data_IF_398668369439
#
_entry.id   IF_398668369439
#
_cell.length_a   1.000
_cell.length_b   1.000
_cell.length_c   1.000
_cell.angle_alpha   90.00
_cell.angle_beta   90.00
_cell.angle_gamma   90.00
#
_symmetry.space_group_name_H-M   'P 1'
#
loop_
_entity.id
_entity.type
_entity.pdbx_description
1 polymer ?
#
# COMPACT_ATOMS: atom_id res chain seq x y z
N UNK A 1 -6.86 4.38 1.55
CA UNK A 1 -5.29 3.84 2.08
C UNK A 1 -5.42 4.31 3.56
N UNK A 2 -5.19 3.05 4.31
CA UNK A 2 -4.66 3.52 5.65
C UNK A 2 -3.52 4.28 6.28
N UNK A 3 -2.85 4.61 4.88
CA UNK A 3 -1.81 5.45 5.03
C UNK A 3 -1.85 6.69 3.66
N UNK A 4 -1.99 7.75 4.03
CA UNK A 4 -1.89 8.65 3.13
C UNK A 4 -0.80 10.05 3.11
N UNK A 5 -0.56 10.45 2.10
CA UNK A 5 0.52 11.25 2.07
C UNK A 5 1.76 11.26 1.32
N UNK A 6 3.00 11.61 2.42
CA UNK A 6 4.30 11.15 1.88
C UNK A 6 4.53 10.23 1.86
N UNK A 7 5.48 9.22 0.95
CA UNK A 7 5.65 7.91 1.36
C UNK A 7 5.29 6.95 2.09
N UNK A 8 3.71 6.74 1.64
CA UNK A 8 3.28 5.94 2.16
C UNK A 8 3.49 4.65 1.44
N UNK A 9 4.46 4.26 0.83
CA UNK A 9 4.67 2.75 0.90
C UNK A 9 5.93 1.98 2.42
N UNK A 10 6.35 3.52 2.68
CA UNK A 10 7.57 3.56 3.46
C UNK A 10 6.64 3.24 5.56
N UNK A 11 5.83 3.99 5.52
CA UNK A 11 5.39 4.01 6.64
C UNK A 11 4.52 2.22 7.29
N UNK A 12 4.14 1.69 6.51
CA UNK A 12 3.09 0.43 6.79
C UNK A 12 4.91 -0.81 7.54
N UNK A 13 6.24 -0.52 6.82
CA UNK A 13 7.04 -0.93 7.30
C UNK A 13 7.38 -0.50 8.49
N UNK A 14 7.90 0.58 8.54
CA UNK A 14 8.23 1.13 10.32
C UNK A 14 7.35 1.25 10.96
N UNK A 15 5.69 1.04 10.93
CA UNK A 15 4.73 1.15 11.65
C UNK A 15 4.60 -0.81 12.45
N UNK A 16 5.53 -2.29 11.67
CA UNK A 16 5.13 -3.41 11.64
C UNK A 16 3.97 -3.82 11.80
N UNK A 17 3.21 -2.85 10.30
CA UNK A 17 2.19 -3.20 9.06
C UNK A 17 2.33 -3.69 8.26
N UNK A 18 3.11 -4.62 7.53
CA UNK A 18 3.93 -4.85 6.12
C UNK A 18 2.77 -5.04 5.11
N UNK A 19 1.62 -5.80 5.92
CA UNK A 19 0.03 -6.13 5.13
C UNK A 19 -0.30 -5.37 4.17
N UNK A 20 -0.20 -3.63 4.58
CA UNK A 20 -0.86 -2.93 4.25
C UNK A 20 0.26 -1.94 3.10
N UNK A 21 1.27 -2.37 2.69
CA UNK A 21 2.25 -2.55 1.77
C UNK A 21 1.28 -2.92 0.36
N UNK A 22 1.43 -2.12 -0.76
CA UNK A 22 0.08 -1.86 -2.11
C UNK A 22 -0.07 -0.51 -2.61
N UNK A 23 -0.63 -0.61 -3.28
CA UNK A 23 -1.38 0.28 -4.51
C UNK A 23 -2.75 0.26 -4.47
N UNK A 24 -2.80 1.95 -4.55
CA UNK A 24 -4.39 2.10 -4.98
C UNK A 24 -4.69 3.00 -5.68
N UNK A 25 -5.38 2.70 -6.75
CA UNK A 25 -6.04 4.14 -7.85
C UNK A 25 -7.67 3.88 -7.93
N UNK A 26 -7.65 5.15 -7.50
CA UNK A 26 -8.85 6.13 -7.22
C UNK A 26 -9.10 6.83 -8.26
N UNK A 27 -10.36 7.83 -8.19
CA UNK A 27 -10.53 9.01 -8.74
C UNK A 27 -10.18 9.95 -8.42
N UNK A 28 -9.67 11.22 -8.46
CA UNK A 28 -9.45 12.50 -8.16
C UNK A 28 -10.43 13.38 -7.76
N UNK A 29 -10.55 14.05 -6.36
CA UNK A 29 -11.42 14.38 -5.98
C UNK A 29 -10.38 16.23 -5.41
N UNK A 30 -11.40 16.87 -4.72
CA UNK A 30 -10.92 18.26 -4.79
C UNK A 30 -10.12 18.06 -3.02
N UNK A 31 -9.71 16.81 -2.47
CA UNK A 31 -9.17 16.40 -1.42
C UNK A 31 -7.52 15.69 -1.66
N UNK A 32 -7.00 15.81 -0.62
CA UNK A 32 -5.63 15.05 -0.98
C UNK A 32 -5.78 13.48 -1.17
N UNK A 33 -5.51 12.20 -1.89
CA UNK A 33 -5.92 11.13 -2.09
C UNK A 33 -7.11 10.29 -1.37
N UNK A 34 -8.35 11.39 -1.46
CA UNK A 34 -9.42 10.80 -1.02
C UNK A 34 -10.82 10.39 -2.01
N UNK A 35 -10.17 10.53 -3.44
CA UNK A 35 -11.30 10.05 -3.88
C UNK A 35 -12.10 8.95 -3.91
N UNK A 36 -12.87 7.96 -4.61
CA UNK A 36 -13.03 6.83 -4.79
C UNK A 36 -12.38 5.77 -5.53
N UNK A 37 -12.24 4.55 -4.62
CA UNK A 37 -11.88 3.44 -4.94
C UNK A 37 -11.83 2.86 -6.61
N UNK A 38 -11.25 2.92 -6.89
CA UNK A 38 -11.15 1.91 -8.44
C UNK A 38 -10.83 0.24 -8.16
N UNK A 39 -9.34 0.49 -7.89
CA UNK A 39 -8.43 -0.87 -7.64
C UNK A 39 -7.81 -0.77 -6.15
N UNK A 40 -7.16 -1.53 -6.02
CA UNK A 40 -6.46 -2.07 -4.97
C UNK A 40 -5.91 -3.66 -4.96
N UNK A 41 -4.62 -3.70 -4.59
CA UNK A 41 -3.54 -4.65 -4.70
C UNK A 41 -2.69 -4.08 -3.50
N UNK A 42 -2.34 -5.22 -2.68
CA UNK A 42 -1.22 -5.61 -2.01
C UNK A 42 0.34 -6.22 -2.37
N UNK A 43 1.01 -5.08 -2.10
CA UNK A 43 2.80 -5.97 -2.86
C UNK A 43 2.63 -7.38 -2.78
N UNK A 44 3.06 -7.93 -3.20
CA UNK A 44 3.72 -9.24 -3.15
C UNK A 44 5.24 -9.13 -2.34
N UNK A 45 5.09 -9.63 -1.01
CA UNK A 45 6.30 -9.73 0.11
C UNK A 45 6.61 -11.31 -0.37
N UNK A 46 8.15 -11.67 0.18
CA UNK A 46 8.67 -13.02 -0.15
C UNK A 46 10.10 -12.98 0.96
N UNK A 47 10.32 -13.62 0.79
CA UNK A 47 11.44 -13.97 1.91
C UNK A 47 12.73 -13.50 1.64
N UNK A 48 13.31 -12.65 2.33
CA UNK A 48 14.80 -12.08 1.77
C UNK A 48 14.69 -10.41 1.02
N UNK A 49 13.13 -10.44 0.49
CA UNK A 49 12.88 -8.98 -0.15
C UNK A 49 13.58 -7.54 1.07
N UNK A 50 13.99 -6.66 0.46
CA UNK A 50 14.18 -5.66 0.81
C UNK A 50 13.16 -4.63 0.61
N UNK A 51 13.21 -3.11 1.41
CA UNK A 51 12.26 -2.62 1.23
C UNK A 51 11.84 -2.20 -0.22
N UNK A 52 13.45 -1.87 -1.06
CA UNK A 52 13.38 -1.58 -2.15
C UNK A 52 12.54 -2.67 -3.23
N UNK A 53 13.13 -3.98 -3.01
CA UNK A 53 12.44 -4.66 -3.60
C UNK A 53 11.36 -4.89 -3.97
N UNK A 54 10.47 -5.01 -2.41
CA UNK A 54 8.83 -4.82 -2.23
C UNK A 54 8.21 -3.43 -3.13
N UNK A 55 9.23 -2.34 -2.69
CA UNK A 55 9.04 -1.45 -3.77
C UNK A 55 8.27 -1.23 -5.42
N UNK A 56 9.57 -2.49 -5.77
CA UNK A 56 9.84 -2.42 -6.99
C UNK A 56 8.44 -3.14 -7.63
N UNK A 57 8.52 -4.63 -6.46
CA UNK A 57 7.21 -5.08 -7.16
C UNK A 57 5.59 -4.21 -7.04
N UNK A 58 5.73 -3.34 -6.21
CA UNK A 58 4.71 -2.56 -6.01
C UNK A 58 4.05 -1.72 -7.13
N UNK A 59 5.35 -0.96 -7.40
CA UNK A 59 5.72 -0.29 -9.08
C UNK A 59 4.82 -1.17 -10.33
N UNK A 60 5.49 -2.69 -10.48
CA UNK A 60 4.47 -3.50 -11.43
C UNK A 60 3.55 -3.87 -11.28
N UNK A 61 3.24 -4.11 -10.15
CA UNK A 61 1.49 -4.28 -9.30
C UNK A 61 0.59 -2.95 -9.59
N UNK A 62 1.31 -1.47 -9.86
CA UNK A 62 0.81 -0.72 -9.80
C UNK A 62 0.24 -0.42 -11.59
N UNK A 63 1.13 -0.62 -12.28
CA UNK A 63 1.15 -0.58 -13.79
C UNK A 63 -0.06 -1.85 -14.55
N UNK A 64 0.32 -3.09 -13.74
CA UNK A 64 -0.59 -4.07 -14.12
C UNK A 64 -2.69 -3.64 -13.77
N UNK A 65 -2.55 -2.83 -12.85
CA UNK A 65 -3.85 -2.40 -11.97
C UNK A 65 -4.05 -1.52 -12.66
N UNK A 66 -3.24 -0.53 -13.37
CA UNK A 66 -3.66 1.11 -14.53
C UNK A 66 -4.40 0.21 -15.80
N UNK A 67 -3.46 -0.69 -16.65
CA UNK A 67 -3.66 -1.30 -17.79
C UNK A 67 -5.22 -2.11 -17.65
N UNK A 68 -5.28 -2.76 -16.20
CA UNK A 68 -6.51 -3.62 -15.99
C UNK A 68 -8.15 -2.40 -16.01
N UNK A 69 -8.01 -1.22 -15.37
CA UNK A 69 -8.48 0.03 -15.55
C UNK A 69 -9.31 0.85 -15.85
N UNK A 70 -7.85 1.14 -17.35
CA UNK A 70 -8.21 1.13 -18.39
C UNK A 70 -9.19 1.21 -19.37
N UNK A 71 -8.53 -0.56 -19.13
CA UNK A 71 -9.93 -1.24 -20.19
C UNK A 71 -11.20 -1.41 -19.86
N UNK A 72 -11.72 -1.08 -18.81
CA UNK A 72 -12.89 -1.09 -17.80
C UNK A 72 -13.03 -0.27 -17.74
N UNK A 73 -12.49 1.04 -18.09
CA UNK A 73 -12.90 2.28 -18.55
C UNK A 73 -13.37 2.32 -20.04
N UNK A 74 -12.46 1.76 -21.07
CA UNK A 74 -13.17 1.85 -22.12
C UNK A 74 -14.40 1.37 -22.47
N UNK A 75 -14.64 -0.02 -21.75
CA UNK A 75 -15.79 -0.72 -22.20
C UNK A 75 -16.72 -0.44 -21.22
N UNK A 76 -16.69 0.67 -20.80
CA UNK A 76 -17.79 1.23 -19.31
C UNK A 76 -18.49 0.02 -18.32
N UNK A 77 -17.05 -1.13 -18.33
CA UNK A 77 -17.45 -1.77 -16.94
C UNK A 77 -17.29 -1.52 -15.47
N UNK A 78 -16.47 -0.04 -15.61
CA UNK A 78 -16.58 0.67 -14.11
C UNK A 78 -17.51 1.90 -14.65
N UNK A 79 -18.31 2.06 -13.86
CA UNK A 79 -18.72 3.82 -13.71
C UNK A 79 -18.71 4.26 -12.03
N UNK A 80 -18.35 3.94 -11.11
CA UNK A 80 -18.37 4.24 -10.02
C UNK A 80 -17.06 3.58 -9.16
N UNK A 81 -16.77 4.25 -8.52
CA UNK A 81 -15.68 3.91 -7.32
C UNK A 81 -16.19 3.86 -5.98
N UNK A 82 -15.73 3.09 -4.73
CA UNK A 82 -16.17 2.49 -3.40
C UNK A 82 -15.39 4.12 -2.58
N UNK A 83 -15.95 4.15 -1.59
CA UNK A 83 -15.66 5.16 -1.28
C UNK A 83 -14.46 5.00 0.01
N UNK A 84 -13.51 5.64 0.11
CA UNK A 84 -12.59 5.48 0.88
C UNK A 84 -12.67 5.34 1.94
N UNK A 85 -12.49 4.84 3.48
CA UNK A 85 -12.18 5.01 4.60
C UNK A 85 -11.45 5.90 4.81
N UNK A 86 -12.09 6.78 5.84
CA UNK A 86 -11.30 8.30 6.57
C UNK A 86 -10.78 7.94 7.69
N UNK A 87 -10.39 6.16 8.04
CA UNK A 87 -9.29 5.76 8.87
C UNK A 87 -7.78 6.05 8.47
N UNK A 88 -6.86 6.03 9.33
CA UNK A 88 -5.59 5.90 8.89
C UNK A 88 -4.87 6.90 9.11
N UNK A 89 -3.88 7.19 8.63
CA UNK A 89 -2.58 7.79 9.05
C UNK A 89 -2.03 8.46 8.08
N UNK A 90 -2.52 9.80 8.29
CA UNK A 90 -1.73 11.02 7.45
C UNK A 90 0.01 11.50 7.47
N UNK A 91 0.91 11.00 6.75
CA UNK A 91 1.77 11.24 7.17
C UNK A 91 2.50 12.87 5.80
N UNK A 92 3.09 13.63 6.83
CA UNK A 92 3.92 14.82 5.67
C UNK A 92 5.54 14.50 5.53
N UNK A 93 6.13 15.57 4.63
CA UNK A 93 7.16 15.20 4.65
C UNK A 93 8.69 15.42 5.65
N UNK A 94 7.96 16.27 6.59
CA UNK A 94 8.54 16.72 7.84
C UNK A 94 8.78 15.17 8.72
N UNK A 95 7.97 14.12 8.35
CA UNK A 95 8.05 13.05 9.29
C UNK A 95 9.15 11.63 8.73
N UNK A 96 9.12 12.28 7.01
CA UNK A 96 10.17 11.24 6.64
C UNK A 96 11.78 11.89 6.70
N UNK A 97 11.95 11.42 7.59
CA UNK A 97 13.69 12.04 8.51
C UNK A 97 14.44 11.19 8.89
N UNK A 98 15.58 11.35 8.97
CA UNK A 98 16.53 10.31 9.26
C UNK A 98 16.48 9.44 10.02
N UNK A 99 15.76 9.78 11.63
CA UNK A 99 15.93 8.41 12.52
C UNK A 99 14.47 7.77 12.01
N UNK A 100 13.43 7.62 11.25
CA UNK A 100 12.43 7.56 10.80
C UNK A 100 13.33 6.03 9.66
N UNK A 101 14.16 6.51 8.55
CA UNK A 101 14.94 5.91 7.72
C UNK A 101 15.74 4.86 9.10
N UNK A 102 16.56 5.15 9.69
CA UNK A 102 17.15 4.10 10.70
C UNK A 102 16.24 3.13 11.61
N UNK A 103 15.49 3.59 11.71
CA UNK A 103 14.15 2.59 12.36
C UNK A 103 13.74 1.64 11.36
N UNK A 104 13.71 1.90 9.93
CA UNK A 104 13.15 1.27 8.64
C UNK A 104 13.86 -0.10 8.86
N UNK A 105 14.99 0.40 8.46
CA UNK A 105 16.12 -0.40 8.39
C UNK A 105 16.81 -1.56 9.82
N UNK A 106 16.70 -0.92 10.96
CA UNK A 106 16.61 -1.44 11.89
C UNK A 106 15.80 -2.31 12.32
N UNK A 107 14.30 -2.64 12.00
CA UNK A 107 13.16 -3.03 11.56
C UNK A 107 13.74 -4.14 11.10
N UNK A 108 14.17 -3.96 9.44
CA UNK A 108 14.45 -5.09 8.36
C UNK A 108 15.99 -6.16 8.93
N UNK A 109 16.69 -5.49 9.33
CA UNK A 109 17.70 -6.14 10.02
C UNK A 109 17.49 -7.15 11.47
N UNK A 110 16.40 -6.79 11.95
CA UNK A 110 15.68 -7.64 13.10
C UNK A 110 14.41 -8.69 12.28
N UNK A 111 14.78 -8.90 11.06
CA UNK A 111 13.75 -10.04 10.58
C UNK A 111 12.69 -9.73 10.37
N UNK A 112 12.09 -8.37 10.11
CA UNK A 112 11.04 -7.80 10.27
C UNK A 112 10.15 -8.69 9.18
N UNK A 113 10.17 -8.90 7.65
CA UNK A 113 9.50 -9.72 6.67
C UNK A 113 9.62 -11.59 7.10
N UNK A 114 10.74 -11.43 8.01
CA UNK A 114 10.20 -13.28 8.42
C UNK A 114 9.49 -13.45 9.00
N UNK A 115 9.49 -12.00 10.32
CA UNK A 115 8.34 -12.13 11.71
C UNK A 115 7.16 -12.19 10.42
N UNK A 116 6.68 -11.33 9.65
CA UNK A 116 5.36 -11.11 9.09
C UNK A 116 5.17 -12.88 8.77
N UNK A 117 5.70 -13.23 7.42
CA UNK A 117 5.08 -14.38 6.89
C UNK A 117 5.10 -15.42 7.19
N UNK A 118 5.55 -15.52 8.50
CA UNK A 118 5.07 -16.25 10.29
C UNK A 118 3.78 -16.13 10.68
N UNK A 119 3.34 -14.85 10.27
CA UNK A 119 2.12 -14.35 11.49
C UNK A 119 1.29 -14.13 9.39
N UNK A 120 1.80 -14.26 8.33
CA UNK A 120 0.59 -13.39 7.83
C UNK A 120 -1.15 -14.25 7.40
N UNK A 121 -0.82 -15.46 7.34
CA UNK A 121 -2.27 -16.32 7.60
C UNK A 121 -3.39 -14.90 8.71
N UNK A 122 -2.56 -15.33 10.21
CA UNK A 122 -3.66 -14.40 11.02
C UNK A 122 -4.09 -12.89 10.70
N UNK A 123 -2.74 -12.18 9.98
CA UNK A 123 -2.96 -10.62 10.09
C UNK A 123 -3.56 -10.38 8.58
N UNK A 124 -3.63 -11.38 7.33
CA UNK A 124 -4.17 -11.30 6.17
C UNK A 124 -6.07 -11.01 6.51
N UNK A 125 -6.47 -11.91 7.41
CA UNK A 125 -7.68 -12.21 7.86
C UNK A 125 -8.31 -11.19 8.28
N UNK A 126 -7.56 -10.43 9.25
CA UNK A 126 -7.96 -9.08 10.11
C UNK A 126 -8.18 -7.61 8.28
N UNK A 127 -7.30 -7.85 7.32
CA UNK A 127 -7.98 -6.72 6.47
C UNK A 127 -8.64 -6.82 5.67
N UNK A 128 -9.18 -5.46 5.40
CA UNK A 128 -10.77 -5.05 4.59
C UNK A 128 -10.01 -5.91 2.65
N UNK A 129 -11.38 -6.46 2.88
CA UNK A 129 -11.30 -6.78 1.41
C UNK A 129 -10.97 -5.62 0.23
N UNK A 130 -9.89 -6.46 -0.80
CA UNK A 130 -9.34 -5.74 -1.87
C UNK A 130 -10.76 -5.70 -2.29
N UNK A 131 -10.81 -4.16 -3.29
CA UNK A 131 -11.12 -3.89 -4.27
C UNK A 131 -10.69 -4.19 -5.38
N UNK A 132 -11.85 -5.16 -6.08
CA UNK A 132 -10.84 -5.88 -7.48
C UNK A 132 -11.85 -5.51 -8.99
#
# INVERSE_FOLDING_TARGET
SPFRGSGTNFWPFVNKEPEYSGTTIHYIDEGTDTGRIIHQGFSPIEKGDSFHDIGCKTILLTAELFIKTFKELEDNSITEGVIQSKEGKLYYRRHFNADAVRQLYKLFEKGLIEHYLEEIQSRKRKMPKIIK
#
